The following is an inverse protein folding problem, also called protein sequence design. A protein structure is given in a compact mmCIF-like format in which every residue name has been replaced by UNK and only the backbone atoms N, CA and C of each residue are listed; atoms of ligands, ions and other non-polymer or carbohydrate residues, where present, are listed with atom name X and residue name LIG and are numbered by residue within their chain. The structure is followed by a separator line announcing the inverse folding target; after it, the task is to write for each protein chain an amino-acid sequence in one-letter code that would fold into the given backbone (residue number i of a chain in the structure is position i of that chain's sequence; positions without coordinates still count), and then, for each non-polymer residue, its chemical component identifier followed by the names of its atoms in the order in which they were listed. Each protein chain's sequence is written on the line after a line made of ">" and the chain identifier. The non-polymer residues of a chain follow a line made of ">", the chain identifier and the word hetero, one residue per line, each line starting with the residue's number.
data_IF_362500599028
#
_entry.id   IF_362500599028
#
_cell.length_a   1.000
_cell.length_b   1.000
_cell.length_c   1.000
_cell.angle_alpha   90.00
_cell.angle_beta   90.00
_cell.angle_gamma   90.00
#
_symmetry.space_group_name_H-M   'P 1'
#
loop_
_entity.id
_entity.type
_entity.pdbx_description
1 polymer ?
#
# COMPACT_ATOMS: atom_id res chain seq x y z
N UNK A 1 32.50 0.00 16.84
CA UNK A 1 30.82 -0.15 16.62
C UNK A 1 30.25 0.44 15.43
N UNK A 2 29.58 -1.13 14.73
CA UNK A 2 29.09 -1.42 13.58
C UNK A 2 27.44 -0.48 13.94
N UNK A 3 27.36 0.90 12.79
CA UNK A 3 26.37 1.47 12.04
C UNK A 3 25.65 0.21 11.76
N UNK A 4 24.35 -0.06 11.73
CA UNK A 4 23.71 -0.62 11.33
C UNK A 4 22.57 0.29 10.53
N UNK A 5 22.85 0.47 9.30
CA UNK A 5 21.51 1.60 8.74
C UNK A 5 20.52 0.91 8.48
N UNK A 6 19.35 1.83 8.51
CA UNK A 6 17.85 1.33 8.72
C UNK A 6 17.53 0.02 7.89
N UNK A 7 17.71 0.19 6.51
CA UNK A 7 17.70 -0.48 5.72
C UNK A 7 18.26 -2.11 5.55
N UNK A 8 19.09 -2.68 6.89
CA UNK A 8 19.41 -3.65 7.05
C UNK A 8 18.67 -4.11 8.38
N UNK A 9 17.50 -3.77 9.13
CA UNK A 9 16.91 -3.94 9.91
C UNK A 9 15.43 -4.21 9.13
N UNK A 10 15.37 -3.84 8.41
CA UNK A 10 13.53 -4.34 7.75
C UNK A 10 13.61 -5.28 6.59
N UNK A 11 14.53 -6.06 6.59
CA UNK A 11 14.28 -7.26 5.27
C UNK A 11 13.44 -8.34 6.43
N UNK A 12 14.46 -8.68 7.78
CA UNK A 12 13.77 -9.69 8.75
C UNK A 12 11.74 -9.02 9.04
N UNK A 13 11.60 -8.41 8.77
CA UNK A 13 9.85 -7.75 8.56
C UNK A 13 9.17 -8.64 7.48
N UNK A 14 10.00 -8.34 6.17
CA UNK A 14 9.17 -9.02 5.09
C UNK A 14 8.86 -10.43 4.58
N UNK A 15 10.20 -10.66 6.03
CA UNK A 15 10.15 -12.38 5.56
C UNK A 15 8.97 -12.69 7.16
N UNK A 16 8.61 -12.40 7.93
CA UNK A 16 7.55 -12.24 9.03
C UNK A 16 6.27 -11.73 8.42
N UNK A 17 5.16 -12.46 7.68
CA UNK A 17 3.92 -11.87 7.87
C UNK A 17 3.15 -11.60 8.33
N UNK A 18 3.45 -11.96 10.01
CA UNK A 18 2.38 -11.56 11.12
C UNK A 18 3.39 -10.35 11.72
N UNK A 19 4.57 -10.12 11.70
CA UNK A 19 5.26 -8.88 12.34
C UNK A 19 4.93 -7.50 11.27
N UNK A 20 4.83 -7.62 9.98
CA UNK A 20 4.27 -6.85 9.16
C UNK A 20 3.23 -6.51 8.93
N UNK A 21 2.24 -7.44 9.28
CA UNK A 21 0.56 -6.63 9.53
C UNK A 21 0.71 -6.23 11.17
N UNK A 22 1.29 -6.24 12.00
CA UNK A 22 1.33 -6.02 13.32
C UNK A 22 2.24 -4.26 12.88
N UNK A 23 3.18 -4.24 12.31
CA UNK A 23 3.64 -3.20 11.94
C UNK A 23 2.96 -1.94 11.15
N UNK A 24 2.02 -2.52 10.26
CA UNK A 24 1.09 -1.56 9.38
C UNK A 24 -0.14 -1.44 10.25
N UNK A 25 -0.86 -2.48 11.08
CA UNK A 25 -1.71 -2.05 12.21
C UNK A 25 -1.43 -0.73 12.86
N UNK A 26 0.06 -0.77 13.69
CA UNK A 26 0.05 0.18 14.34
C UNK A 26 0.72 1.25 13.61
N UNK A 27 0.87 1.33 12.07
CA UNK A 27 1.09 2.77 11.61
C UNK A 27 -0.09 3.38 11.21
N UNK A 28 -1.54 2.51 10.88
CA UNK A 28 -2.50 2.82 10.31
C UNK A 28 -3.47 3.43 11.78
N UNK A 29 -3.26 2.57 12.75
CA UNK A 29 -3.66 3.39 14.13
C UNK A 29 -3.26 4.71 15.12
N UNK A 30 -2.11 5.29 14.36
CA UNK A 30 -1.17 6.28 14.45
C UNK A 30 -1.81 7.54 13.31
N UNK A 31 -2.11 7.13 12.21
CA UNK A 31 -2.73 7.42 11.16
C UNK A 31 -4.73 8.10 10.86
N UNK A 32 -4.77 6.68 11.41
CA UNK A 32 -6.48 6.42 11.19
C UNK A 32 -6.83 6.01 12.27
N UNK A 33 -6.72 6.29 13.76
CA UNK A 33 -6.61 5.77 15.20
C UNK A 33 -8.40 5.32 15.64
N UNK A 34 -9.56 6.64 14.71
CA UNK A 34 -10.66 6.12 14.88
C UNK A 34 -11.23 4.68 14.18
N UNK A 35 -10.90 5.19 12.51
CA UNK A 35 -10.61 4.03 11.56
C UNK A 35 -10.62 2.18 12.08
N UNK A 36 -9.39 2.78 12.94
CA UNK A 36 -8.51 1.36 13.04
C UNK A 36 -9.87 0.78 14.28
N UNK A 37 -10.16 1.44 15.04
CA UNK A 37 -10.76 1.26 16.43
C UNK A 37 -12.05 0.89 16.47
N UNK A 38 -12.38 1.61 15.51
CA UNK A 38 -13.95 0.57 14.56
C UNK A 38 -13.90 -0.43 13.96
N UNK A 39 -13.23 -1.14 13.80
CA UNK A 39 -13.19 -2.52 12.71
C UNK A 39 -12.76 -3.51 13.77
N UNK A 40 -13.57 -4.61 13.82
CA UNK A 40 -13.03 -5.57 14.08
C UNK A 40 -11.88 -6.02 14.13
N UNK A 41 -11.04 -6.75 14.79
CA UNK A 41 -9.62 -6.80 14.82
C UNK A 41 -9.25 -7.67 13.47
N UNK A 42 -9.57 -8.77 13.45
CA UNK A 42 -9.85 -9.82 12.52
C UNK A 42 -9.75 -9.49 11.21
N UNK A 43 -10.96 -9.00 11.19
CA UNK A 43 -11.38 -8.12 9.75
C UNK A 43 -10.48 -7.02 9.18
N UNK A 44 -9.64 -6.09 10.33
CA UNK A 44 -8.77 -5.03 10.14
C UNK A 44 -7.65 -6.20 9.38
N UNK A 45 -7.02 -6.93 9.95
CA UNK A 45 -5.80 -7.99 9.64
C UNK A 45 -5.77 -8.31 8.34
N UNK A 46 -7.07 -9.01 7.82
CA UNK A 46 -7.66 -9.65 6.48
C UNK A 46 -7.67 -8.33 5.27
N UNK A 47 -7.99 -7.52 5.72
CA UNK A 47 -7.90 -6.18 4.95
C UNK A 47 -6.41 -5.60 4.80
N UNK A 48 -5.62 -5.38 5.99
CA UNK A 48 -4.21 -5.14 5.87
C UNK A 48 -2.93 -6.22 5.24
N UNK A 49 -3.86 -7.96 5.12
CA UNK A 49 -3.05 -8.81 4.45
C UNK A 49 -3.17 -8.66 2.99
N UNK A 50 -4.75 -8.35 2.74
CA UNK A 50 -4.61 -8.07 1.14
C UNK A 50 -4.28 -6.87 0.39
N UNK A 51 -3.85 -5.85 1.40
CA UNK A 51 -3.21 -4.37 0.68
C UNK A 51 -1.15 -4.84 0.76
N UNK A 52 -1.09 -6.20 1.43
CA UNK A 52 -0.01 -6.36 1.28
C UNK A 52 0.67 -7.13 0.30
N UNK A 53 -0.54 -7.85 0.02
CA UNK A 53 -0.18 -8.81 -1.08
C UNK A 53 -0.51 -8.15 -2.56
N UNK A 54 -1.24 -6.95 -2.44
CA UNK A 54 -1.28 -6.12 -3.89
C UNK A 54 -0.14 -5.87 -4.15
N UNK A 55 0.48 -4.80 -2.81
CA UNK A 55 1.62 -3.97 -2.93
C UNK A 55 3.03 -5.03 -3.15
N UNK A 56 3.01 -6.72 -3.02
CA UNK A 56 3.78 -7.23 -3.44
C UNK A 56 3.63 -7.48 -4.72
N UNK A 57 2.61 -8.05 -5.00
CA UNK A 57 2.57 -7.93 -6.65
C UNK A 57 2.86 -6.92 -7.26
N UNK A 58 3.30 -5.57 -6.89
CA UNK A 58 3.63 -4.48 -7.57
C UNK A 58 4.61 -3.86 -7.24
N UNK A 59 5.42 -5.15 -6.64
CA UNK A 59 6.94 -4.99 -6.90
C UNK A 59 7.34 -4.36 -5.61
N UNK A 60 6.48 -3.61 -4.66
CA UNK A 60 6.32 -2.95 -3.80
C UNK A 60 7.54 -3.34 -2.58
N UNK A 61 8.74 -3.73 -2.37
CA UNK A 61 8.89 -4.14 -1.34
C UNK A 61 10.30 -3.71 -0.30
N UNK A 62 10.00 -1.97 -0.08
CA UNK A 62 10.32 -1.17 1.60
C UNK A 62 9.07 -1.69 2.16
N UNK A 63 9.71 -1.69 3.55
CA UNK A 63 8.74 -1.39 4.54
C UNK A 63 7.72 -0.28 4.39
N UNK A 64 8.62 0.61 4.66
CA UNK A 64 7.82 2.01 4.28
C UNK A 64 7.20 2.26 3.03
N UNK A 65 7.32 2.26 2.24
CA UNK A 65 6.44 2.14 0.81
C UNK A 65 5.31 1.13 1.27
N UNK A 66 5.45 0.09 1.46
CA UNK A 66 4.25 -0.81 1.90
C UNK A 66 3.53 0.08 2.16
N UNK A 67 3.87 0.48 4.33
CA UNK A 67 3.15 1.10 4.84
C UNK A 67 2.24 2.10 4.10
N UNK A 68 3.13 2.80 3.06
CA UNK A 68 2.41 4.30 2.49
C UNK A 68 1.48 3.41 1.41
N UNK A 69 1.63 2.18 1.02
CA UNK A 69 0.86 2.10 0.15
C UNK A 69 -0.58 1.41 1.02
N UNK A 70 -0.54 1.09 1.33
CA UNK A 70 -1.60 0.62 2.59
C UNK A 70 -2.31 2.03 3.01
N UNK A 71 -1.54 2.49 3.98
CA UNK A 71 -2.45 4.18 3.75
C UNK A 71 -3.14 4.62 3.03
N UNK A 72 -2.62 4.68 1.58
CA UNK A 72 -3.15 5.55 0.43
C UNK A 72 -4.51 4.71 -0.15
N UNK A 73 -4.50 2.79 0.58
CA UNK A 73 -5.83 2.25 -0.15
C UNK A 73 -6.89 2.77 0.90
N UNK A 74 -6.72 3.04 2.41
CA UNK A 74 -7.32 3.15 3.80
C UNK A 74 -7.88 4.68 3.41
N UNK A 75 -7.04 5.52 3.38
CA UNK A 75 -7.33 6.94 3.16
C UNK A 75 -7.86 7.12 1.91
N UNK A 76 -8.02 7.17 0.89
CA UNK A 76 -8.35 7.95 -0.55
C UNK A 76 -9.34 6.66 -1.25
N UNK A 77 -8.79 5.57 -1.75
CA UNK A 77 -9.54 4.66 -1.72
C UNK A 77 -8.86 3.33 -2.16
N UNK A 78 -9.93 2.31 -1.84
CA UNK A 78 -9.04 0.93 -2.10
C UNK A 78 -8.75 0.38 -2.91
N UNK A 79 -8.81 0.85 -4.65
CA UNK A 79 -8.69 0.39 -5.55
C UNK A 79 -7.72 1.19 -6.30
N UNK A 80 -7.27 2.45 -6.01
CA UNK A 80 -6.59 3.47 -6.55
C UNK A 80 -5.94 3.08 -7.61
N UNK A 81 -4.89 1.84 -7.22
CA UNK A 81 -3.87 1.32 -8.36
C UNK A 81 -4.66 0.83 -9.61
N UNK A 82 -6.54 0.56 -9.56
CA UNK A 82 -6.97 0.43 -10.68
C UNK A 82 -6.85 1.41 -12.12
N UNK A 83 -6.77 3.06 -11.77
CA UNK A 83 -6.39 4.11 -12.27
C UNK A 83 -5.47 3.62 -13.45
N UNK A 84 -5.68 3.93 -14.26
CA UNK A 84 -5.01 3.82 -15.56
C UNK A 84 -3.62 4.30 -15.25
N UNK A 85 -3.57 6.14 -15.09
CA UNK A 85 -1.86 6.34 -15.02
C UNK A 85 -1.27 6.06 -13.37
N UNK A 86 -2.14 6.20 -12.38
CA UNK A 86 -1.32 5.43 -11.32
C UNK A 86 -1.39 3.63 -11.74
N UNK A 87 -1.60 3.14 -12.23
CA UNK A 87 -1.54 1.71 -12.28
C UNK A 87 -0.02 1.68 -13.38
N UNK A 88 0.12 2.40 -14.43
CA UNK A 88 0.89 2.87 -15.26
C UNK A 88 2.52 3.23 -14.60
N UNK A 89 2.24 3.87 -13.73
CA UNK A 89 3.22 4.38 -12.57
C UNK A 89 3.54 3.13 -12.00
N UNK A 90 3.10 2.78 -10.67
CA UNK A 90 3.15 1.40 -10.29
C UNK A 90 3.49 0.39 -11.04
N UNK A 91 3.51 0.35 -11.88
CA UNK A 91 4.00 -0.99 -13.28
C UNK A 91 4.92 -0.54 -13.95
N UNK A 92 5.37 0.49 -14.20
CA UNK A 92 6.62 0.55 -15.02
C UNK A 92 7.89 0.09 -14.82
N UNK A 93 8.04 -0.55 -15.86
CA UNK A 93 9.46 -1.19 -16.24
C UNK A 93 10.44 -0.16 -16.24
N UNK A 94 11.65 -0.19 -15.34
CA UNK A 94 12.77 0.52 -15.87
C UNK A 94 12.86 1.78 -14.92
N UNK A 95 11.53 2.36 -13.70
CA UNK A 95 11.67 2.91 -12.41
C UNK A 95 12.29 2.44 -11.66
N UNK A 96 12.86 2.55 -10.45
CA UNK A 96 13.05 2.06 -9.00
C UNK A 96 11.96 2.30 -8.30
N UNK A 97 11.66 1.35 -7.38
CA UNK A 97 10.47 1.39 -6.07
C UNK A 97 10.35 2.95 -5.73
N UNK A 98 11.00 3.55 -4.97
CA UNK A 98 11.07 4.67 -4.75
C UNK A 98 10.85 5.82 -5.85
N UNK A 99 11.42 5.93 -6.64
CA UNK A 99 10.68 6.69 -8.39
C UNK A 99 9.20 6.31 -8.75
N UNK A 100 8.77 5.21 -8.34
CA UNK A 100 7.36 5.07 -8.46
C UNK A 100 6.76 5.98 -7.64
N UNK A 101 7.08 5.75 -6.02
CA UNK A 101 6.36 6.41 -5.32
C UNK A 101 6.64 7.87 -5.32
N UNK A 102 7.63 8.49 -5.78
CA UNK A 102 7.60 10.16 -5.78
C UNK A 102 6.80 10.48 -6.82
N UNK A 103 6.29 9.63 -7.99
CA UNK A 103 5.61 10.09 -8.84
C UNK A 103 4.23 10.20 -8.70
N UNK A 104 4.11 8.93 -7.76
CA UNK A 104 2.40 8.99 -7.08
C UNK A 104 1.74 10.44 -6.25
N UNK A 105 3.22 11.19 -6.08
CA UNK A 105 2.97 12.47 -5.35
C UNK A 105 3.33 13.72 -6.50
N UNK A 106 3.56 13.34 -7.86
CA UNK A 106 3.90 14.07 -8.81
C UNK A 106 2.46 15.41 -8.83
N UNK A 107 2.27 16.49 -8.83
CA UNK A 107 1.55 17.26 -9.20
C UNK A 107 0.41 17.03 -10.40
N UNK A 108 1.37 16.44 -11.59
CA UNK A 108 0.17 16.20 -12.91
C UNK A 108 -0.28 14.98 -12.35
N UNK A 109 -0.50 14.05 -11.51
CA UNK A 109 -1.12 13.28 -11.14
C UNK A 109 -2.56 13.95 -10.20
N UNK A 110 -2.73 14.39 -10.10
CA UNK A 110 -4.19 15.19 -9.53
C UNK A 110 -5.32 14.81 -10.01
N UNK A 111 -5.21 15.19 -11.27
CA UNK A 111 -6.61 14.24 -11.87
C UNK A 111 -6.45 13.26 -11.91
N UNK A 112 -5.65 12.04 -11.81
CA UNK A 112 -5.82 10.23 -11.87
C UNK A 112 -6.14 10.15 -10.30
N UNK A 113 -5.34 10.92 -9.22
CA UNK A 113 -6.21 10.79 -8.34
C UNK A 113 -7.34 10.98 -7.89
N UNK A 114 -8.17 12.37 -8.37
CA UNK A 114 -9.25 12.89 -8.25
C UNK A 114 -10.71 11.45 -8.90
N UNK A 115 -9.83 10.85 -10.19
CA UNK A 115 -10.22 9.85 -10.89
C UNK A 115 -10.97 8.51 -9.98
N UNK A 116 -9.60 8.02 -9.19
CA UNK A 116 -9.78 7.08 -8.57
C UNK A 116 -10.15 6.79 -7.55
N UNK A 117 -10.43 8.39 -6.90
CA UNK A 117 -11.98 8.75 -5.70
C UNK A 117 -12.74 8.71 -6.32
N UNK A 118 -13.44 9.39 -7.31
CA UNK A 118 -15.27 9.56 -7.75
C UNK A 118 -15.19 8.00 -7.79
N UNK A 119 -14.19 6.78 -8.57
CA UNK A 119 -14.68 5.66 -9.16
C UNK A 119 -14.58 4.90 -7.43
N UNK A 120 -14.56 5.05 -6.46
CA UNK A 120 -13.97 4.50 -5.29
C UNK A 120 -14.94 4.04 -5.20
N UNK A 121 -14.61 2.18 -5.18
CA UNK A 121 -15.78 1.27 -4.44
C UNK A 121 -15.31 -0.05 -3.90
N UNK A 122 -16.04 -0.15 -2.65
CA UNK A 122 -15.70 -0.77 -1.76
C UNK A 122 -15.22 -2.26 -1.80
N UNK A 123 -15.92 -2.93 -2.87
CA UNK A 123 -15.19 -4.11 -3.42
C UNK A 123 -13.90 -4.35 -3.57
N UNK A 124 -13.25 -3.30 -3.80
CA UNK A 124 -11.68 -3.45 -4.15
C UNK A 124 -11.14 -3.75 -2.79
N UNK A 125 -11.53 -3.65 -1.89
CA UNK A 125 -10.89 -4.07 -1.10
C UNK A 125 -11.01 -5.39 -0.71
N UNK A 126 -11.65 -6.54 -1.74
CA UNK A 126 -11.66 -7.69 -1.67
C UNK A 126 -10.37 -7.97 -2.98
N UNK A 127 -9.90 -7.39 -3.93
CA UNK A 127 -9.47 -7.53 -4.98
C UNK A 127 -8.10 -8.46 -4.70
N UNK A 128 -8.03 -9.47 -5.54
CA UNK A 128 -6.97 -10.16 -5.77
C UNK A 128 -5.90 -9.97 -6.84
N UNK A 129 -4.64 -10.04 -6.54
CA UNK A 129 -3.56 -9.64 -7.61
C UNK A 129 -3.57 -10.09 -8.71
N UNK A 130 -4.34 -11.27 -8.83
CA UNK A 130 -4.53 -12.11 -9.63
C UNK A 130 -5.60 -11.92 -10.99
N UNK A 131 -6.75 -10.93 -10.69
CA UNK A 131 -7.50 -10.25 -11.14
C UNK A 131 -7.26 -8.93 -11.69
N UNK A 132 -6.16 -8.75 -11.31
CA UNK A 132 -5.40 -7.25 -12.18
C UNK A 132 -4.52 -7.32 -13.10
N UNK A 133 -4.48 -8.10 -13.75
CA UNK A 133 -3.94 -8.82 -15.34
C UNK A 133 -4.58 -8.56 -16.07
N UNK A 134 -6.32 -8.64 -15.68
CA UNK A 134 -6.97 -8.63 -17.17
C UNK A 134 -7.48 -7.19 -17.39
#
# INVERSE_FOLDING_TARGET
>A
MLKFTKQQSQAPLLLDRQALIFDIEEHLAEQFPQMVAAVPRGYLWALINESIRIALWLRIQDVEHIRFFCALRWKFAPGFYREPRLWRILTEAGRTEAARMEALGDPEMERAWQAAIAARNPAHWDDQPETLAQ
#
